data_IF_851483312605
#
_entry.id   IF_851483312605
#
_cell.length_a   1.000
_cell.length_b   1.000
_cell.length_c   1.000
_cell.angle_alpha   90.00
_cell.angle_beta   90.00
_cell.angle_gamma   90.00
#
_symmetry.space_group_name_H-M   'P 1'
#
loop_
_entity.id
_entity.type
_entity.pdbx_description
1 polymer ?
#
# COMPACT_ATOMS: atom_id res chain seq x y z
N UNK A 1 -16.52 5.32 -10.23
CA UNK A 1 -16.10 4.87 -8.97
C UNK A 1 -15.06 3.96 -9.60
N UNK A 2 -13.91 3.60 -8.70
CA UNK A 2 -12.89 2.67 -9.24
C UNK A 2 -13.22 1.41 -8.69
N UNK A 3 -12.91 0.05 -9.65
CA UNK A 3 -13.16 -1.28 -9.51
C UNK A 3 -13.00 -1.50 -8.04
N UNK A 4 -11.42 -1.65 -7.44
CA UNK A 4 -11.53 -2.25 -6.55
C UNK A 4 -11.78 -0.75 -5.42
N UNK A 5 -12.29 -0.03 -5.42
CA UNK A 5 -13.09 0.75 -4.22
C UNK A 5 -14.51 -0.02 -4.05
N UNK A 6 -15.19 -0.21 -5.33
CA UNK A 6 -16.25 -0.56 -5.44
C UNK A 6 -15.94 -2.29 -4.67
N UNK A 7 -15.33 -2.82 -5.00
CA UNK A 7 -14.92 -4.78 -4.81
C UNK A 7 -15.15 -4.49 -3.55
N UNK A 8 -14.34 -3.30 -2.89
CA UNK A 8 -14.15 -3.17 -1.11
C UNK A 8 -15.11 -3.23 -0.61
N UNK A 9 -15.86 -1.73 -0.89
CA UNK A 9 -17.33 -1.52 -0.34
C UNK A 9 -18.39 -2.54 -0.98
N UNK A 10 -18.52 -3.30 -1.70
CA UNK A 10 -19.51 -4.88 -2.18
C UNK A 10 -19.06 -5.65 -1.00
N UNK A 11 -17.99 -6.11 -0.44
CA UNK A 11 -17.13 -6.84 0.02
C UNK A 11 -17.88 -6.41 2.02
N UNK A 12 -17.07 -5.25 2.37
CA UNK A 12 -17.32 -4.61 3.13
C UNK A 12 -19.21 -4.54 3.81
N UNK A 13 -19.85 -4.28 2.67
CA UNK A 13 -21.24 -4.21 2.69
C UNK A 13 -22.08 -5.68 3.40
N UNK A 14 -21.43 -6.65 2.19
CA UNK A 14 -21.96 -8.24 2.09
C UNK A 14 -21.70 -8.97 3.29
N UNK A 15 -20.87 -8.94 4.01
CA UNK A 15 -19.67 -9.37 5.34
C UNK A 15 -19.86 -8.77 6.55
N UNK A 16 -19.94 -7.37 6.86
CA UNK A 16 -20.52 -6.63 7.96
C UNK A 16 -21.51 -5.60 8.06
N UNK A 17 -22.31 -5.41 7.41
CA UNK A 17 -23.40 -4.58 7.42
C UNK A 17 -24.59 -5.27 7.09
N UNK A 18 -24.53 -6.06 5.94
CA UNK A 18 -25.91 -6.44 5.40
C UNK A 18 -26.35 -7.87 6.57
N UNK A 19 -25.36 -8.68 7.32
CA UNK A 19 -25.61 -9.46 8.23
C UNK A 19 -26.76 -8.89 9.48
N UNK A 20 -26.12 -7.86 10.01
CA UNK A 20 -26.95 -7.45 10.99
C UNK A 20 -28.44 -6.26 10.78
N UNK A 21 -28.13 -5.56 9.26
CA UNK A 21 -29.18 -4.36 8.81
C UNK A 21 -29.52 -4.71 8.07
N UNK A 22 -29.31 -5.68 7.18
CA UNK A 22 -30.08 -6.48 5.94
C UNK A 22 -31.45 -6.35 5.79
N UNK A 23 -32.51 -6.78 6.89
CA UNK A 23 -33.84 -6.56 7.63
C UNK A 23 -34.46 -5.75 7.63
N UNK A 24 -33.74 -4.64 8.12
CA UNK A 24 -34.18 -3.08 9.14
C UNK A 24 -34.20 -2.10 8.37
N UNK A 25 -35.08 -1.61 7.92
CA UNK A 25 -36.02 -0.45 7.49
C UNK A 25 -34.79 0.62 8.04
N UNK A 26 -34.04 1.16 7.06
CA UNK A 26 -33.07 2.67 6.99
C UNK A 26 -33.87 3.30 8.37
N UNK A 27 -35.10 3.60 8.11
CA UNK A 27 -35.77 4.74 9.40
C UNK A 27 -35.53 3.91 10.85
N UNK A 28 -35.56 2.74 10.95
CA UNK A 28 -35.31 2.26 11.89
C UNK A 28 -34.08 1.53 12.71
N UNK A 29 -32.87 2.13 11.75
CA UNK A 29 -31.64 2.00 12.28
C UNK A 29 -31.59 3.04 13.40
N UNK A 30 -31.28 2.78 14.73
CA UNK A 30 -31.10 3.45 15.57
C UNK A 30 -29.06 3.95 16.37
N UNK A 31 -28.92 5.13 16.37
CA UNK A 31 -27.50 5.23 16.98
C UNK A 31 -26.89 3.71 17.76
N UNK A 32 -28.03 3.81 18.87
CA UNK A 32 -27.71 2.53 20.24
C UNK A 32 -27.12 0.96 19.19
N UNK A 33 -28.39 0.76 18.52
CA UNK A 33 -27.87 -0.58 17.15
C UNK A 33 -26.58 -0.94 16.83
N UNK A 34 -26.19 0.78 15.92
CA UNK A 34 -24.62 0.93 15.13
C UNK A 34 -23.68 0.92 16.49
N UNK A 35 -24.07 1.42 17.55
CA UNK A 35 -23.13 1.21 18.38
C UNK A 35 -22.50 -0.14 18.84
N UNK A 36 -23.37 -0.64 19.30
CA UNK A 36 -23.47 -2.17 19.68
C UNK A 36 -22.94 -3.23 18.53
N UNK A 37 -22.97 -2.93 17.49
CA UNK A 37 -22.69 -3.25 16.05
C UNK A 37 -21.06 -2.75 15.90
N UNK A 38 -20.71 -1.99 16.10
CA UNK A 38 -19.31 -1.00 16.26
C UNK A 38 -18.50 -1.93 17.62
N UNK A 39 -18.99 -2.30 18.71
CA UNK A 39 -18.39 -3.02 20.03
C UNK A 39 -18.48 -4.17 19.68
N UNK A 40 -19.28 -5.00 18.53
CA UNK A 40 -18.53 -6.46 18.16
C UNK A 40 -17.95 -6.38 17.27
N UNK A 41 -17.20 -5.49 16.50
CA UNK A 41 -16.59 -5.74 15.74
C UNK A 41 -14.88 -5.48 16.08
N UNK A 42 -15.24 -4.54 17.31
CA UNK A 42 -14.06 -4.50 17.61
C UNK A 42 -13.19 -5.61 18.26
N UNK A 43 -14.01 -6.65 18.58
CA UNK A 43 -13.39 -8.28 18.61
C UNK A 43 -13.42 -8.30 17.48
N UNK A 44 -13.02 -8.31 16.48
CA UNK A 44 -12.48 -9.11 15.34
C UNK A 44 -11.59 -8.43 14.44
N UNK A 45 -11.31 -7.51 14.80
CA UNK A 45 -10.62 -6.44 13.36
C UNK A 45 -10.38 -5.15 14.59
N UNK A 46 -9.22 -4.40 13.76
CA UNK A 46 -8.69 -3.27 14.65
C UNK A 46 -9.36 -1.88 14.36
N UNK A 47 -9.58 -0.79 14.76
CA UNK A 47 -10.46 0.52 15.38
C UNK A 47 -10.16 1.28 13.51
N UNK A 48 -9.11 1.11 12.90
CA UNK A 48 -8.50 1.40 11.65
C UNK A 48 -9.54 0.50 10.71
N UNK A 49 -9.88 -1.02 10.71
CA UNK A 49 -10.52 -1.29 9.96
C UNK A 49 -12.29 -0.90 10.13
N UNK A 50 -12.77 -0.65 11.14
CA UNK A 50 -13.67 -0.72 11.67
C UNK A 50 -14.14 0.76 11.20
N UNK A 51 -13.06 1.92 11.27
CA UNK A 51 -13.42 3.23 10.68
C UNK A 51 -13.90 2.81 9.19
N UNK A 52 -13.10 2.07 8.45
CA UNK A 52 -13.36 1.81 7.22
C UNK A 52 -14.87 1.54 6.70
N UNK A 53 -15.22 0.26 7.58
CA UNK A 53 -16.65 -0.26 7.23
C UNK A 53 -17.41 0.62 8.07
N UNK A 54 -17.53 1.60 8.76
CA UNK A 54 -18.32 2.12 9.36
C UNK A 54 -18.20 3.34 8.02
N UNK A 55 -17.34 3.75 7.39
CA UNK A 55 -17.43 4.83 6.47
C UNK A 55 -18.09 4.51 5.10
N UNK A 56 -18.22 3.36 4.93
CA UNK A 56 -19.15 2.48 3.65
C UNK A 56 -21.12 2.53 4.11
N UNK A 57 -20.66 2.40 6.06
CA UNK A 57 -22.42 2.09 5.79
C UNK A 57 -22.87 3.90 6.14
N UNK A 58 -21.84 4.85 6.53
CA UNK A 58 -22.21 6.14 6.43
C UNK A 58 -22.53 6.72 5.51
N UNK A 59 -22.09 6.44 4.65
CA UNK A 59 -22.44 6.71 2.82
C UNK A 59 -23.88 6.14 2.42
N UNK A 60 -23.93 4.70 2.80
CA UNK A 60 -25.54 4.03 2.46
C UNK A 60 -26.41 5.22 3.17
N UNK A 61 -25.94 5.52 4.81
CA UNK A 61 -27.61 6.03 5.37
C UNK A 61 -27.27 7.81 5.23
N UNK A 62 -26.41 8.49 4.46
CA UNK A 62 -25.95 9.76 3.98
C UNK A 62 -26.78 9.54 2.42
N UNK A 63 -26.84 8.46 1.89
CA UNK A 63 -27.74 8.74 0.64
C UNK A 63 -29.10 8.58 1.07
N UNK A 64 -29.34 7.77 2.07
CA UNK A 64 -30.88 7.95 2.33
C UNK A 64 -31.09 9.23 3.17
N UNK A 65 -30.32 10.24 3.98
CA UNK A 65 -30.85 11.14 3.98
C UNK A 65 -30.86 12.34 2.77
N UNK A 66 -29.91 12.05 1.88
CA UNK A 66 -30.32 12.98 0.36
C UNK A 66 -31.13 13.02 -0.15
N UNK A 67 -31.81 11.71 -0.31
CA UNK A 67 -33.40 10.85 -0.90
C UNK A 67 -34.90 11.08 0.32
N UNK A 68 -34.21 11.62 1.12
CA UNK A 68 -35.12 12.05 2.66
C UNK A 68 -35.80 11.08 2.94
N UNK A 69 -35.16 9.69 3.06
CA UNK A 69 -35.48 8.58 3.57
C UNK A 69 -36.01 8.63 4.79
N UNK A 70 -34.74 9.36 5.65
CA UNK A 70 -34.40 9.69 6.99
C UNK A 70 -33.72 11.09 7.19
N UNK A 71 -34.12 11.57 8.41
CA UNK A 71 -34.26 12.99 8.78
C UNK A 71 -32.38 13.13 9.01
N UNK A 72 -31.53 12.44 9.30
CA UNK A 72 -30.19 12.63 9.68
C UNK A 72 -29.61 11.26 9.69
N UNK A 73 -28.11 11.57 9.65
CA UNK A 73 -27.24 9.81 9.50
C UNK A 73 -27.71 9.41 10.92
N UNK A 74 -27.60 8.44 11.51
CA UNK A 74 -27.79 7.87 13.08
C UNK A 74 -26.39 7.80 13.21
N UNK A 75 -25.26 7.63 12.19
CA UNK A 75 -23.88 7.56 12.62
C UNK A 75 -23.30 9.16 13.33
N UNK A 76 -24.37 10.21 13.33
CA UNK A 76 -23.79 11.55 14.04
C UNK A 76 -23.76 11.56 15.64
N UNK A 77 -24.58 10.39 15.81
CA UNK A 77 -24.66 9.97 17.47
C UNK A 77 -24.44 9.00 17.90
N UNK A 78 -23.43 8.50 17.36
CA UNK A 78 -22.30 7.00 17.44
C UNK A 78 -20.87 7.69 17.53
N UNK A 79 -20.06 7.10 18.72
CA UNK A 79 -19.19 7.43 19.07
C UNK A 79 -17.88 7.42 18.21
N UNK A 80 -17.18 8.19 18.00
CA UNK A 80 -15.97 8.20 16.58
C UNK A 80 -15.08 7.03 17.57
N UNK A 81 -14.41 5.74 16.82
CA UNK A 81 -13.21 5.53 17.56
C UNK A 81 -11.91 5.87 17.14
N UNK A 82 -11.19 6.13 18.13
CA UNK A 82 -9.87 6.64 18.11
C UNK A 82 -9.10 5.77 17.77
N UNK A 83 -8.51 5.89 16.25
CA UNK A 83 -7.59 5.60 15.51
C UNK A 83 -6.11 5.85 16.49
N UNK A 84 -5.44 5.20 16.83
CA UNK A 84 -3.75 4.70 17.24
C UNK A 84 -3.30 5.00 16.10
N UNK A 85 -2.29 6.94 16.13
CA UNK A 85 -1.42 6.35 14.90
C UNK A 85 -0.52 5.18 14.85
N UNK A 86 -0.52 4.65 14.08
CA UNK A 86 0.70 3.84 14.19
C UNK A 86 2.31 4.88 13.75
N UNK A 87 3.06 4.65 14.77
CA UNK A 87 4.07 5.02 14.12
C UNK A 87 5.06 4.98 13.46
N UNK A 88 5.10 5.26 12.62
CA UNK A 88 6.20 4.93 10.95
C UNK A 88 7.48 5.55 11.44
N UNK A 89 8.49 4.30 11.43
CA UNK A 89 9.69 4.54 12.03
C UNK A 89 10.46 4.18 11.40
N UNK A 90 10.96 5.07 10.54
CA UNK A 90 11.78 4.88 9.28
C UNK A 90 13.46 4.25 9.77
N UNK A 91 13.98 3.76 8.98
CA UNK A 91 15.88 3.05 9.60
C UNK A 91 16.45 4.28 8.91
N UNK A 92 17.18 4.52 9.92
CA UNK A 92 18.22 5.09 10.12
C UNK A 92 19.14 4.58 8.61
N UNK A 93 20.08 5.46 8.54
CA UNK A 93 21.46 5.38 7.35
C UNK A 93 22.13 4.43 7.76
N UNK A 94 22.88 3.52 8.54
CA UNK A 94 23.03 2.69 9.32
C UNK A 94 22.64 1.26 9.28
N UNK A 95 21.45 1.33 9.52
CA UNK A 95 20.32 0.16 9.39
C UNK A 95 19.87 -0.02 8.32
N UNK A 96 19.76 0.76 6.93
CA UNK A 96 20.24 0.54 5.85
C UNK A 96 21.06 -0.26 4.98
N UNK A 97 21.81 0.45 5.59
CA UNK A 97 23.50 -0.04 5.04
C UNK A 97 23.65 -1.75 5.17
N UNK A 98 23.20 -2.31 7.01
CA UNK A 98 23.07 -3.40 7.42
C UNK A 98 22.33 -4.41 6.97
N UNK A 99 21.13 -3.72 6.66
CA UNK A 99 20.07 -4.68 5.76
C UNK A 99 19.91 -5.08 4.21
N UNK A 100 21.27 -3.94 3.85
CA UNK A 100 21.79 -4.10 2.42
C UNK A 100 22.52 -5.32 2.44
N UNK A 101 23.62 -5.32 3.09
CA UNK A 101 24.84 -5.98 3.50
C UNK A 101 24.47 -7.62 3.73
N UNK A 102 23.34 -7.74 4.75
CA UNK A 102 23.22 -9.13 4.76
C UNK A 102 21.95 -9.48 4.18
N UNK A 103 21.45 -9.23 2.90
CA UNK A 103 21.02 -9.29 1.93
C UNK A 103 21.36 -10.33 0.75
N UNK A 104 21.07 -11.10 -0.11
CA UNK A 104 21.89 -12.15 -0.94
C UNK A 104 21.92 -10.86 -2.11
N UNK A 105 23.18 -11.03 -2.68
CA UNK A 105 23.54 -10.09 -3.84
C UNK A 105 22.20 -9.63 -4.52
N UNK A 106 21.35 -10.31 -5.20
CA UNK A 106 20.40 -9.78 -5.94
C UNK A 106 19.36 -9.02 -5.45
N UNK A 107 19.08 -9.75 -3.77
CA UNK A 107 18.06 -8.73 -2.85
C UNK A 107 18.31 -7.54 -3.10
N UNK A 108 19.91 -7.47 -2.42
CA UNK A 108 20.70 -6.29 -2.41
C UNK A 108 20.30 -4.93 -3.31
N UNK A 109 20.50 -5.48 -4.65
CA UNK A 109 19.97 -4.48 -5.76
C UNK A 109 19.16 -4.36 -5.65
N UNK A 110 17.88 -5.13 -5.05
CA UNK A 110 16.46 -4.74 -4.97
C UNK A 110 16.33 -3.32 -3.97
N UNK A 111 16.88 -4.25 -3.13
CA UNK A 111 16.88 -3.09 -1.36
C UNK A 111 17.56 -1.43 -2.11
N UNK A 112 18.78 -1.17 -2.86
CA UNK A 112 18.95 -0.41 -3.14
C UNK A 112 17.90 0.53 -3.91
N UNK A 113 17.10 0.09 -5.02
CA UNK A 113 16.38 0.45 -5.64
C UNK A 113 14.73 1.12 -4.53
N UNK A 114 14.52 0.23 -3.73
CA UNK A 114 13.90 0.80 -2.66
C UNK A 114 14.29 1.36 -1.91
N UNK A 115 15.25 1.60 -1.44
CA UNK A 115 15.69 2.92 -0.66
C UNK A 115 16.04 4.27 -1.23
N UNK A 116 16.99 4.24 -2.39
CA UNK A 116 17.17 5.36 -2.93
C UNK A 116 16.06 5.86 -4.36
N UNK A 117 15.10 5.41 -4.53
CA UNK A 117 14.49 5.82 -5.52
C UNK A 117 12.87 6.42 -5.19
N UNK A 118 12.45 5.90 -3.74
CA UNK A 118 11.45 6.44 -3.03
C UNK A 118 10.12 5.68 -3.78
N UNK A 119 10.17 5.41 -5.04
CA UNK A 119 9.15 4.28 -5.31
C UNK A 119 8.35 3.78 -4.21
N UNK A 120 7.00 3.83 -4.83
CA UNK A 120 5.90 2.99 -4.36
C UNK A 120 6.29 1.53 -4.64
N UNK A 121 5.35 0.32 -3.64
CA UNK A 121 6.27 -1.33 -3.94
C UNK A 121 5.15 -1.64 -5.46
N UNK A 122 4.25 -0.79 -5.84
CA UNK A 122 3.68 -1.06 -7.17
C UNK A 122 4.43 -0.81 -8.24
N UNK A 123 4.67 0.40 -7.83
CA UNK A 123 5.78 1.40 -9.33
C UNK A 123 7.00 0.70 -9.38
N UNK A 124 7.98 -0.09 -8.25
CA UNK A 124 9.27 -0.56 -8.77
C UNK A 124 8.78 -2.37 -8.86
N UNK A 125 7.96 -2.41 -8.76
CA UNK A 125 7.56 -3.88 -9.09
C UNK A 125 6.66 -4.10 -11.10
N UNK A 126 6.75 -2.22 -11.48
CA UNK A 126 6.14 -2.22 -12.60
C UNK A 126 7.21 -1.72 -13.16
N UNK A 127 8.56 -1.59 -13.05
CA UNK A 127 9.22 -0.74 -13.67
C UNK A 127 9.83 -2.01 -14.68
N UNK A 128 9.83 -0.99 -16.32
CA UNK A 128 10.14 -1.87 -17.23
C UNK A 128 11.73 -0.93 -17.79
N UNK A 129 12.79 -1.82 -18.57
CA UNK A 129 13.33 -1.28 -18.50
C UNK A 129 13.92 -0.31 -19.81
N UNK A 130 12.68 -0.24 -20.41
CA UNK A 130 12.37 0.53 -21.08
C UNK A 130 12.54 2.34 -20.88
N UNK A 131 11.73 2.20 -19.66
CA UNK A 131 11.65 3.33 -18.26
C UNK A 131 12.62 4.11 -17.92
N UNK A 132 13.69 3.26 -18.24
CA UNK A 132 15.04 3.54 -17.56
C UNK A 132 16.01 4.09 -18.84
N UNK A 133 16.63 5.86 -18.31
CA UNK A 133 17.58 6.22 -19.43
C UNK A 133 19.31 6.41 -18.56
N UNK A 134 20.26 5.43 -18.52
CA UNK A 134 21.46 5.46 -18.54
C UNK A 134 22.06 6.42 -18.84
N UNK A 135 21.96 7.52 -19.60
CA UNK A 135 22.76 8.11 -20.32
C UNK A 135 22.06 9.52 -19.41
N UNK A 136 21.12 9.80 -19.30
CA UNK A 136 20.57 10.61 -18.59
C UNK A 136 20.75 10.73 -17.13
N UNK A 137 20.79 9.62 -16.67
CA UNK A 137 20.42 8.67 -15.33
C UNK A 137 19.43 8.90 -14.79
N UNK A 138 17.98 8.85 -15.43
CA UNK A 138 16.60 8.85 -15.03
C UNK A 138 15.33 7.82 -15.45
N UNK A 139 14.73 7.58 -14.38
CA UNK A 139 13.59 6.93 -14.59
C UNK A 139 12.53 7.44 -14.25
N UNK A 140 11.32 6.98 -15.48
CA UNK A 140 9.84 7.56 -15.57
C UNK A 140 8.93 6.57 -14.97
N UNK A 141 8.58 6.61 -14.17
CA UNK A 141 7.25 6.34 -13.76
C UNK A 141 6.25 6.89 -14.07
N UNK A 142 5.29 5.93 -14.65
CA UNK A 142 4.24 5.56 -15.26
C UNK A 142 2.94 5.07 -14.71
N UNK A 143 3.21 4.05 -14.43
CA UNK A 143 2.83 2.96 -13.85
C UNK A 143 2.82 2.04 -12.45
N UNK A 144 1.59 1.01 -12.52
CA UNK A 144 1.83 0.57 -10.67
C UNK A 144 1.03 -1.07 -10.99
N UNK A 145 1.78 -2.06 -10.30
CA UNK A 145 0.90 -3.05 -9.88
C UNK A 145 0.01 -2.59 -8.79
N UNK A 146 -1.25 -3.10 -8.94
CA UNK A 146 -2.55 -3.04 -7.60
C UNK A 146 -3.43 -4.36 -8.10
N UNK A 147 -3.13 -5.19 -7.23
CA UNK A 147 -4.01 -6.23 -6.90
C UNK A 147 -3.54 -7.20 -8.10
N UNK A 148 -2.22 -7.91 -8.35
CA UNK A 148 -1.90 -9.17 -9.27
C UNK A 148 -2.15 -7.94 -10.87
N UNK A 149 -2.91 -6.26 -11.02
CA UNK A 149 -2.75 -5.96 -12.30
C UNK A 149 -2.06 -4.77 -12.73
N UNK A 150 -1.32 -4.65 -14.02
CA UNK A 150 -0.92 -3.38 -14.09
C UNK A 150 -1.78 -2.83 -14.44
N UNK A 151 -1.94 -1.31 -13.86
CA UNK A 151 -2.80 0.02 -14.06
C UNK A 151 -1.65 0.96 -14.65
N UNK A 152 -2.50 1.97 -15.31
CA UNK A 152 -2.24 3.08 -15.51
C UNK A 152 -1.97 4.26 -14.22
N UNK A 153 -1.10 5.55 -13.85
CA UNK A 153 -1.00 6.39 -13.22
C UNK A 153 -2.80 6.38 -12.34
N UNK A 154 -2.59 6.78 -10.90
CA UNK A 154 -3.76 6.97 -10.17
C UNK A 154 -4.30 8.39 -10.32
N UNK A 155 -3.29 9.00 -11.01
CA UNK A 155 -3.67 10.94 -11.93
C UNK A 155 -2.42 11.24 -12.64
N UNK A 156 -2.93 12.12 -13.45
CA UNK A 156 -1.38 12.59 -14.05
C UNK A 156 -0.53 12.94 -13.13
N UNK A 157 -0.76 13.66 -11.97
CA UNK A 157 0.52 14.30 -11.42
C UNK A 157 0.98 12.69 -10.59
N UNK A 158 0.97 11.98 -10.77
CA UNK A 158 1.41 10.88 -10.33
C UNK A 158 2.70 10.31 -11.25
N UNK A 159 2.81 10.52 -12.89
CA UNK A 159 3.92 10.38 -13.73
C UNK A 159 5.29 11.65 -13.21
N UNK A 160 5.95 10.94 -13.02
CA UNK A 160 6.94 11.41 -12.79
C UNK A 160 8.39 11.23 -13.07
N UNK A 161 9.77 11.40 -13.00
CA UNK A 161 10.52 11.44 -13.56
C UNK A 161 11.52 11.66 -12.33
N UNK A 162 12.35 10.16 -11.98
CA UNK A 162 13.35 9.98 -10.54
C UNK A 162 14.63 10.46 -10.86
N UNK A 163 15.72 10.94 -10.62
CA UNK A 163 17.18 10.83 -10.88
C UNK A 163 17.58 9.72 -10.42
N UNK A 164 18.27 8.90 -10.93
CA UNK A 164 19.38 7.99 -10.64
C UNK A 164 20.60 8.46 -9.96
N UNK A 165 20.83 7.86 -8.66
CA UNK A 165 21.28 7.99 -7.81
C UNK A 165 22.63 7.11 -9.19
N UNK A 166 23.74 7.09 -8.13
CA UNK A 166 25.27 6.56 -8.37
C UNK A 166 24.91 4.65 -8.68
N UNK A 167 24.42 4.72 -7.05
CA UNK A 167 24.51 3.38 -6.44
C UNK A 167 23.23 2.43 -6.81
N UNK A 168 21.93 3.13 -7.46
CA UNK A 168 20.67 2.96 -8.02
C UNK A 168 21.36 2.49 -9.37
N UNK A 169 21.94 3.39 -9.91
CA UNK A 169 22.70 2.57 -11.04
C UNK A 169 23.49 1.28 -11.57
N UNK A 170 24.23 1.56 -10.60
CA UNK A 170 25.02 0.62 -10.56
C UNK A 170 24.12 -0.94 -10.03
N UNK A 171 22.95 -0.78 -9.11
CA UNK A 171 22.21 -1.41 -8.91
C UNK A 171 21.34 -2.08 -9.95
N UNK A 172 21.00 -1.45 -11.19
CA UNK A 172 20.00 -1.78 -11.87
C UNK A 172 21.23 -2.46 -13.21
N UNK A 173 22.08 -2.09 -13.36
CA UNK A 173 23.20 -2.38 -14.44
C UNK A 173 23.50 -4.15 -13.77
N UNK A 174 23.73 -4.37 -12.38
CA UNK A 174 23.44 -5.80 -12.19
C UNK A 174 22.37 -6.77 -12.06
N UNK A 175 21.37 -6.07 -11.62
CA UNK A 175 20.16 -6.88 -12.39
C UNK A 175 19.86 -6.78 -13.55
N UNK A 176 20.67 -6.09 -14.74
CA UNK A 176 20.39 -6.52 -15.84
C UNK A 176 20.86 -7.83 -16.48
N UNK A 177 22.67 -7.79 -15.89
CA UNK A 177 23.28 -8.92 -16.30
C UNK A 177 22.74 -10.17 -17.45
N UNK A 178 21.76 -10.97 -16.06
CA UNK A 178 21.27 -12.18 -16.11
C UNK A 178 19.85 -11.65 -16.62
N UNK A 179 19.30 -10.85 -16.92
CA UNK A 179 17.54 -10.42 -17.03
C UNK A 179 17.01 -10.02 -18.93
N UNK A 180 16.79 -11.27 -19.01
CA UNK A 180 16.11 -10.89 -20.56
C UNK A 180 14.63 -10.44 -20.96
N UNK A 181 13.80 -10.18 -19.71
CA UNK A 181 12.98 -9.66 -19.48
C UNK A 181 12.15 -8.24 -20.00
N UNK A 182 11.80 -7.91 -19.80
CA UNK A 182 11.20 -6.45 -20.25
C UNK A 182 11.13 -5.78 -19.00
N UNK A 183 10.94 -6.58 -17.61
CA UNK A 183 10.63 -5.37 -16.38
C UNK A 183 12.26 -6.11 -15.58
N UNK A 184 12.28 -4.85 -15.05
CA UNK A 184 13.29 -5.04 -14.26
C UNK A 184 13.34 -5.91 -13.13
N UNK A 185 12.09 -6.35 -12.59
CA UNK A 185 11.83 -7.00 -11.34
C UNK A 185 11.15 -7.91 -11.29
N UNK A 186 11.43 -9.20 -12.73
CA UNK A 186 10.18 -10.38 -13.31
C UNK A 186 10.16 -11.41 -12.14
N UNK A 187 9.09 -12.15 -12.06
CA UNK A 187 9.03 -13.28 -11.95
C UNK A 187 9.84 -14.65 -12.04
N UNK A 188 9.73 -15.51 -11.01
CA UNK A 188 10.44 -16.69 -11.50
C UNK A 188 10.41 -17.23 -13.10
N UNK A 189 9.63 -16.87 -13.70
CA UNK A 189 8.98 -17.79 -14.57
C UNK A 189 9.39 -16.43 -15.98
N UNK A 190 10.33 -15.31 -15.36
CA UNK A 190 10.40 -14.36 -16.14
C UNK A 190 9.04 -13.93 -17.13
N UNK A 191 7.90 -14.33 -17.31
CA UNK A 191 6.59 -13.55 -17.70
C UNK A 191 6.00 -12.98 -17.07
N UNK A 192 6.34 -12.44 -15.96
CA UNK A 192 4.97 -11.58 -14.94
C UNK A 192 5.89 -11.09 -14.10
N UNK A 193 5.42 -10.59 -13.33
CA UNK A 193 5.58 -9.29 -12.03
C UNK A 193 5.81 -9.77 -11.33
N UNK A 194 6.94 -9.42 -10.43
CA UNK A 194 7.70 -9.72 -9.03
C UNK A 194 6.32 -9.94 -7.84
N UNK A 195 6.02 -11.25 -7.54
CA UNK A 195 5.02 -11.28 -6.57
C UNK A 195 5.03 -10.30 -5.11
N UNK A 196 4.03 -9.22 -4.72
CA UNK A 196 4.09 -8.54 -3.40
C UNK A 196 4.44 -10.17 -2.39
N UNK A 197 4.36 -11.36 -2.10
CA UNK A 197 4.45 -12.05 -1.05
C UNK A 197 5.48 -12.31 -1.49
N UNK A 198 6.16 -12.65 -2.10
CA UNK A 198 7.79 -13.32 -2.61
C UNK A 198 8.76 -11.96 -1.97
N UNK A 199 8.36 -10.82 -2.24
CA UNK A 199 8.96 -9.31 -1.79
C UNK A 199 9.17 -9.66 -0.17
N UNK A 200 7.55 -9.46 0.28
CA UNK A 200 7.49 -9.09 1.56
C UNK A 200 8.38 -10.56 2.46
N UNK A 201 8.64 -11.46 2.00
CA UNK A 201 9.36 -12.52 2.68
C UNK A 201 10.67 -12.33 2.69
N UNK A 202 11.04 -12.05 2.02
CA UNK A 202 12.61 -11.65 1.39
C UNK A 202 13.30 -11.16 2.43
N UNK A 203 12.61 -9.63 2.63
CA UNK A 203 12.31 -8.57 3.32
C UNK A 203 12.36 -8.87 4.73
N UNK A 204 11.31 -9.72 4.97
CA UNK A 204 11.13 -10.08 6.92
C UNK A 204 12.27 -10.88 6.95
N UNK A 205 13.01 -11.74 6.32
CA UNK A 205 14.21 -12.54 6.11
C UNK A 205 15.31 -11.86 6.67
N UNK A 206 15.61 -10.48 5.68
CA UNK A 206 16.73 -9.50 5.78
C UNK A 206 16.67 -8.81 6.98
N UNK A 207 15.59 -8.60 7.64
CA UNK A 207 15.32 -7.56 8.54
C UNK A 207 15.77 -8.54 9.63
N UNK A 208 15.15 -9.49 9.73
CA UNK A 208 15.45 -11.03 10.41
C UNK A 208 17.23 -11.11 10.40
N UNK A 209 18.07 -11.16 9.75
CA UNK A 209 19.22 -10.99 9.47
C UNK A 209 19.74 -10.09 10.31
N UNK A 210 19.42 -8.64 10.03
CA UNK A 210 20.21 -7.21 10.26
C UNK A 210 19.77 -7.34 11.40
N UNK A 211 19.07 -8.20 12.25
CA UNK A 211 18.71 -8.20 13.91
C UNK A 211 18.09 -6.94 13.93
N UNK A 212 16.81 -6.49 12.70
CA UNK A 212 15.87 -5.13 12.74
C UNK A 212 14.37 -5.27 12.91
N UNK A 213 13.63 -4.59 13.99
CA UNK A 213 12.17 -5.15 13.98
C UNK A 213 11.93 -5.02 12.77
N UNK A 214 10.24 -5.74 13.00
CA UNK A 214 10.01 -5.91 11.39
C UNK A 214 9.09 -5.04 11.14
N UNK A 215 9.27 -4.35 10.23
CA UNK A 215 8.54 -3.63 9.20
C UNK A 215 7.99 -3.81 8.11
N UNK A 216 6.90 -3.08 7.54
CA UNK A 216 6.12 -3.80 6.22
C UNK A 216 7.23 -2.93 4.83
N UNK A 217 7.36 -3.92 3.74
CA UNK A 217 8.37 -3.10 2.82
C UNK A 217 8.07 -1.82 2.29
N UNK A 218 6.94 -1.56 2.16
CA UNK A 218 6.47 -0.04 1.83
C UNK A 218 7.15 1.12 2.23
N UNK A 219 7.58 0.48 4.00
CA UNK A 219 8.15 1.55 4.43
C UNK A 219 9.87 1.96 3.96
N UNK A 220 10.57 1.41 2.88
CA UNK A 220 11.62 1.90 2.36
C UNK A 220 11.79 2.92 2.04
N UNK A 221 10.41 3.27 1.37
CA UNK A 221 9.43 4.54 0.90
C UNK A 221 9.81 6.04 1.73
N UNK A 222 9.27 5.22 3.11
CA UNK A 222 9.05 6.55 4.26
C UNK A 222 10.91 6.85 4.45
N UNK A 223 11.25 5.88 4.58
CA UNK A 223 13.14 6.12 5.17
C UNK A 223 13.74 6.84 3.69
N UNK A 224 13.20 6.85 2.53
CA UNK A 224 14.00 7.42 1.40
C UNK A 224 13.91 9.12 1.64
N UNK A 225 12.15 9.51 2.07
CA UNK A 225 11.70 10.89 2.60
C UNK A 225 12.55 11.20 3.55
N UNK A 226 12.55 10.59 4.34
CA UNK A 226 13.65 10.93 6.22
C UNK A 226 15.26 10.90 5.65
N UNK A 227 15.66 10.40 4.99
CA UNK A 227 16.86 10.87 4.05
C UNK A 227 17.53 11.83 3.38
N UNK A 228 15.95 12.15 2.61
CA UNK A 228 16.58 13.29 1.60
C UNK A 228 16.16 14.83 2.71
N UNK A 229 15.54 14.71 3.28
CA UNK A 229 15.22 15.68 5.15
C UNK A 229 16.07 15.99 5.84
N UNK A 230 17.27 15.18 5.42
CA UNK A 230 18.54 14.75 6.26
C UNK A 230 19.61 15.36 5.74
N UNK A 231 19.36 15.89 4.26
CA UNK A 231 20.77 17.03 3.62
C UNK A 231 19.93 18.57 3.66
#
# INVERSE_FOLDING_TARGET
MRFLTHKTYVRDFQHWILPDFGDTALKDIRPLALDTWQNKLRQRVSNKRIYNIRSVFSMILKDAVMDELIKRNPFDSVPKLRNEKVEIKPLSLSEVQRVISVADPHFANVLKLAFFTGMRTGEMIALRWDKIDFEKETIRIDQAIRCGMLNPPKTQTSIRIIKMLRHVKEALLNLKQDNDSEWVLPTQNGTMLYEPKTLNRRWKEALKRAGLEYSVFYQTRHTFASLDDSC
#
